data_IF_142260416467
#
_entry.id   IF_142260416467
#
_cell.length_a   1.000
_cell.length_b   1.000
_cell.length_c   1.000
_cell.angle_alpha   90.00
_cell.angle_beta   90.00
_cell.angle_gamma   90.00
#
_symmetry.space_group_name_H-M   'P 1'
#
loop_
_entity.id
_entity.type
_entity.pdbx_description
1 polymer ?
#
# COMPACT_ATOMS: atom_id res chain seq x y z
N UNK A 1 4.11 -1.00 -9.58
CA UNK A 1 4.51 0.24 -9.38
C UNK A 1 5.50 -0.20 -8.07
N UNK A 2 7.16 0.14 -8.44
CA UNK A 2 7.77 0.02 -7.16
C UNK A 2 7.60 1.32 -6.52
N UNK A 3 7.43 1.05 -5.02
CA UNK A 3 8.12 2.59 -4.23
C UNK A 3 7.71 2.71 -2.83
N UNK A 4 9.17 2.75 -2.39
CA UNK A 4 8.74 3.26 -0.76
C UNK A 4 7.67 3.68 -0.61
N UNK A 5 7.04 3.54 0.66
CA UNK A 5 6.17 4.53 1.03
C UNK A 5 4.54 3.71 1.66
N UNK A 6 3.52 4.65 1.95
CA UNK A 6 2.55 4.39 2.53
C UNK A 6 1.64 3.66 1.70
N UNK A 7 1.49 2.92 1.57
CA UNK A 7 -0.21 2.44 0.46
C UNK A 7 -1.15 2.16 1.74
N UNK A 8 -1.92 2.80 0.87
CA UNK A 8 -3.43 2.73 2.10
C UNK A 8 -4.72 2.03 0.84
N UNK A 9 -5.03 0.89 1.44
CA UNK A 9 -6.03 0.16 0.21
C UNK A 9 -7.17 0.74 0.04
N UNK A 10 -8.14 1.32 -1.07
CA UNK A 10 -8.82 2.10 -1.17
C UNK A 10 -9.95 0.99 -0.63
N UNK A 11 -9.89 -0.06 -0.10
CA UNK A 11 -11.41 -0.79 -0.15
C UNK A 11 -11.28 -0.14 1.37
N UNK A 12 -10.46 -0.99 1.95
CA UNK A 12 -10.59 -1.41 3.64
C UNK A 12 -9.79 -0.37 4.12
N UNK A 13 -8.87 0.77 3.51
CA UNK A 13 -8.22 2.06 4.44
C UNK A 13 -7.53 0.85 4.85
N UNK A 14 -6.51 -0.08 4.64
CA UNK A 14 -5.54 -0.57 5.95
C UNK A 14 -3.92 -0.27 5.23
N UNK A 15 -3.50 0.16 6.18
CA UNK A 15 -2.44 1.08 5.47
C UNK A 15 -1.28 -0.20 6.10
N UNK A 16 -0.22 -0.06 4.92
CA UNK A 16 0.75 -1.52 4.41
C UNK A 16 1.56 -0.37 4.41
N UNK A 17 2.56 -0.33 5.19
CA UNK A 17 4.11 0.72 5.07
C UNK A 17 4.67 -0.31 4.17
N UNK A 18 5.64 -0.29 3.19
CA UNK A 18 6.10 -0.61 2.32
C UNK A 18 7.99 0.01 2.09
N UNK A 19 8.51 -0.96 3.13
CA UNK A 19 10.37 -0.39 2.99
C UNK A 19 10.92 -1.37 2.39
N UNK A 20 10.24 -2.24 1.18
CA UNK A 20 10.91 -3.30 0.79
C UNK A 20 10.58 -2.73 -0.98
N UNK A 21 10.84 -2.68 -2.17
CA UNK A 21 10.36 -2.65 -3.34
C UNK A 21 9.91 -4.03 -3.98
N UNK A 22 8.87 -4.58 -3.01
CA UNK A 22 8.18 -5.92 -3.07
C UNK A 22 6.82 -5.15 -4.14
N UNK A 23 6.62 -6.34 -4.75
CA UNK A 23 5.38 -5.84 -6.01
C UNK A 23 4.31 -6.24 -4.83
N UNK A 24 3.47 -5.44 -4.34
CA UNK A 24 2.31 -6.18 -3.82
C UNK A 24 0.89 -6.01 -4.95
N UNK A 25 0.83 -6.83 -5.65
CA UNK A 25 -0.31 -6.77 -6.40
C UNK A 25 -1.70 -7.16 -5.60
N UNK A 26 -1.37 -7.15 -4.53
CA UNK A 26 -3.12 -7.07 -3.48
C UNK A 26 -2.78 -6.85 -2.27
N UNK A 27 -3.89 -6.20 -1.49
CA UNK A 27 -4.04 -6.08 -0.32
C UNK A 27 -3.87 -7.24 0.86
N UNK A 28 -3.36 -7.50 1.65
CA UNK A 28 -3.30 -8.90 2.44
C UNK A 28 -4.86 -8.95 3.25
N UNK A 29 -5.35 -7.87 3.38
CA UNK A 29 -6.73 -7.52 4.32
C UNK A 29 -8.20 -8.20 3.22
N UNK A 30 -8.06 -7.43 2.21
CA UNK A 30 -9.32 -8.32 1.26
C UNK A 30 -8.66 -8.23 0.06
N UNK A 31 -7.81 -8.50 -0.77
CA UNK A 31 -7.72 -8.74 -2.15
C UNK A 31 -7.75 -7.75 -2.89
N UNK A 32 -7.93 -6.49 -2.83
CA UNK A 32 -7.78 -5.08 -3.21
C UNK A 32 -6.57 -4.96 -3.97
N UNK A 33 -6.61 -4.55 -5.05
CA UNK A 33 -5.45 -4.57 -5.84
C UNK A 33 -5.13 -2.55 -6.39
N UNK A 34 -5.99 -1.76 -5.55
CA UNK A 34 -6.08 -0.27 -5.75
C UNK A 34 -5.60 0.35 -4.22
N UNK A 35 -4.55 0.89 -4.63
CA UNK A 35 -3.88 1.86 -3.45
C UNK A 35 -3.64 2.76 -3.69
N UNK A 36 -4.11 3.90 -2.60
CA UNK A 36 -3.80 5.35 -2.65
C UNK A 36 -2.47 5.74 -1.91
N UNK A 37 -1.58 6.42 -2.46
CA UNK A 37 0.34 6.37 -1.96
C UNK A 37 -0.35 7.76 -0.85
N UNK A 38 0.25 7.29 0.27
CA UNK A 38 0.66 8.54 1.31
C UNK A 38 2.02 8.57 1.28
N UNK A 39 2.30 10.09 1.23
CA UNK A 39 3.64 10.35 2.04
C UNK A 39 3.76 9.68 3.36
N UNK A 40 5.33 9.47 4.00
CA UNK A 40 5.49 9.55 5.19
C UNK A 40 4.99 10.76 5.90
N UNK A 41 4.43 10.24 7.26
CA UNK A 41 4.33 11.69 7.90
C UNK A 41 5.50 11.76 8.48
N UNK A 42 6.56 13.52 8.98
CA UNK A 42 7.24 13.74 9.64
C UNK A 42 7.55 13.28 10.54
#
# INVERSE_FOLDING_TARGET
VLGLGNLVCEKCHFHLPIYTPEVLTLCPKCGHDQFQRRPFEP
#
